data_IF_600567530908
#
_entry.id   IF_600567530908
#
_cell.length_a   1.000
_cell.length_b   1.000
_cell.length_c   1.000
_cell.angle_alpha   90.00
_cell.angle_beta   90.00
_cell.angle_gamma   90.00
#
_symmetry.space_group_name_H-M   'P 1'
#
loop_
_entity.id
_entity.type
_entity.pdbx_description
1 polymer ?
#
# COMPACT_ATOMS: atom_id res chain seq x y z
N UNK A 1 -9.80 2.50 -3.82
CA UNK A 1 -9.21 3.74 -3.95
C UNK A 1 -8.89 4.44 -2.68
N UNK A 2 -9.60 4.41 -1.39
CA UNK A 2 -9.11 5.22 0.24
C UNK A 2 -7.61 4.89 0.17
N UNK A 3 -7.38 3.39 0.22
CA UNK A 3 -5.95 2.96 0.51
C UNK A 3 -4.86 3.81 -0.58
N UNK A 4 -5.05 3.82 -1.28
CA UNK A 4 -3.93 4.55 -2.19
C UNK A 4 -3.48 6.21 -1.92
N UNK A 5 -4.61 6.95 -1.64
CA UNK A 5 -4.95 8.19 -0.82
C UNK A 5 -4.21 8.24 0.62
N UNK A 6 -4.67 7.01 1.16
CA UNK A 6 -3.75 7.20 2.64
C UNK A 6 -2.47 6.82 2.55
N UNK A 7 -2.24 6.40 1.31
CA UNK A 7 -0.43 6.06 1.29
C UNK A 7 0.34 6.85 0.75
N UNK A 8 -0.98 8.04 0.15
CA UNK A 8 0.03 9.42 -0.98
C UNK A 8 0.68 9.97 0.69
N UNK A 9 -0.40 10.27 1.30
CA UNK A 9 -0.65 11.23 2.41
C UNK A 9 0.26 10.78 3.48
N UNK A 10 0.34 9.44 3.49
CA UNK A 10 1.18 8.99 4.84
C UNK A 10 2.32 9.00 4.37
N UNK A 11 2.88 8.60 3.53
CA UNK A 11 4.28 8.17 2.72
C UNK A 11 4.81 9.92 2.78
N UNK A 12 3.97 10.70 2.41
CA UNK A 12 4.46 12.02 1.53
C UNK A 12 4.94 12.66 3.10
N UNK A 13 4.12 12.78 4.06
CA UNK A 13 4.06 13.69 5.71
C UNK A 13 5.85 12.62 6.22
N UNK A 14 5.63 11.06 5.81
CA UNK A 14 7.10 10.76 6.14
C UNK A 14 8.18 11.46 5.87
N UNK A 15 7.84 11.37 4.55
CA UNK A 15 8.87 11.72 3.66
C UNK A 15 9.50 13.73 3.85
N UNK A 16 8.29 13.91 4.11
CA UNK A 16 8.72 14.91 4.42
C UNK A 16 9.38 15.44 6.28
N UNK A 17 8.62 14.92 6.76
CA UNK A 17 9.33 14.52 8.49
C UNK A 17 10.81 14.02 8.55
N UNK A 18 10.96 13.17 7.79
CA UNK A 18 12.41 12.46 7.77
C UNK A 18 12.96 12.41 6.97
N UNK A 19 13.28 13.23 5.48
CA UNK A 19 14.02 13.57 4.39
C UNK A 19 14.69 14.68 5.19
N UNK A 20 14.69 15.66 5.62
CA UNK A 20 15.89 16.66 6.01
C UNK A 20 16.91 15.95 7.27
N UNK A 21 16.08 15.02 7.72
CA UNK A 21 16.84 13.92 8.60
C UNK A 21 17.91 12.89 8.15
N UNK A 22 17.28 12.13 7.13
CA UNK A 22 17.77 11.29 6.61
C UNK A 22 17.97 10.75 5.28
N UNK A 23 18.98 11.58 4.85
CA UNK A 23 19.46 11.46 2.96
C UNK A 23 19.53 10.48 2.52
N UNK A 24 19.72 9.33 2.86
CA UNK A 24 20.27 8.09 2.48
C UNK A 24 18.82 7.01 2.18
N UNK A 25 17.65 7.61 2.87
CA UNK A 25 16.39 7.14 2.77
C UNK A 25 15.90 7.67 2.39
N UNK A 26 16.09 8.53 1.31
CA UNK A 26 15.49 9.69 0.77
C UNK A 26 15.38 9.20 -0.87
N UNK A 27 16.23 8.55 -0.92
CA UNK A 27 16.56 8.11 -2.29
C UNK A 27 16.01 6.79 -2.44
N UNK A 28 15.56 5.72 -1.82
CA UNK A 28 14.90 4.88 -1.76
C UNK A 28 13.42 5.41 -1.44
N UNK A 29 13.02 6.08 -0.84
CA UNK A 29 11.74 6.94 -1.01
C UNK A 29 11.47 7.48 -2.75
N UNK A 30 12.77 8.42 -2.82
CA UNK A 30 11.86 9.01 -3.90
C UNK A 30 11.56 8.15 -5.62
N UNK A 31 12.39 6.95 -5.33
CA UNK A 31 12.39 6.07 -6.32
C UNK A 31 10.98 5.26 -6.31
N UNK A 32 10.32 5.38 -5.43
CA UNK A 32 8.53 4.76 -5.07
C UNK A 32 7.68 5.97 -5.87
N UNK A 33 7.45 7.40 -5.17
CA UNK A 33 6.91 8.46 -6.40
C UNK A 33 6.88 8.38 -7.53
N UNK A 34 8.03 7.82 -8.39
CA UNK A 34 8.58 7.40 -10.11
C UNK A 34 7.61 6.24 -10.47
N UNK A 35 7.80 5.00 -9.34
CA UNK A 35 7.38 3.46 -9.78
C UNK A 35 5.41 4.00 -9.93
N UNK A 36 5.01 4.61 -8.53
CA UNK A 36 3.76 4.39 -8.76
C UNK A 36 2.64 5.42 -9.76
N UNK A 37 3.87 6.65 -10.24
CA UNK A 37 2.93 7.28 -10.92
C UNK A 37 2.88 6.83 -12.76
N UNK A 38 3.31 5.82 -13.02
CA UNK A 38 3.49 5.04 -14.27
C UNK A 38 2.51 4.19 -14.63
N UNK A 39 1.98 3.48 -13.48
CA UNK A 39 0.94 2.28 -14.14
C UNK A 39 -0.43 2.45 -14.39
N UNK A 40 -0.37 3.58 -15.84
CA UNK A 40 -1.86 2.97 -16.93
C UNK A 40 -1.62 2.65 -17.74
N UNK A 41 -2.62 1.10 -17.78
CA UNK A 41 -2.97 0.75 -19.25
C UNK A 41 -4.11 0.41 -19.79
N UNK A 42 -4.60 1.33 -20.75
CA UNK A 42 -6.19 0.89 -21.14
C UNK A 42 -6.10 -0.44 -21.72
N UNK A 43 -7.23 -1.30 -21.48
CA UNK A 43 -6.83 -2.69 -21.32
C UNK A 43 -8.43 -2.68 -21.74
N UNK A 44 -8.76 -3.31 -22.81
CA UNK A 44 -9.92 -4.18 -23.69
C UNK A 44 -9.66 -5.43 -23.86
N UNK A 45 -9.06 -6.49 -23.38
CA UNK A 45 -8.18 -7.80 -23.36
C UNK A 45 -8.37 -8.14 -21.50
N UNK A 46 -9.44 -9.33 -21.82
CA UNK A 46 -9.41 -10.49 -20.22
C UNK A 46 -7.91 -10.86 -19.95
N UNK A 47 -7.17 -10.99 -20.58
CA UNK A 47 -5.39 -11.53 -20.10
C UNK A 47 -4.80 -10.81 -19.86
N UNK A 48 -4.82 -9.35 -21.04
CA UNK A 48 -4.19 -8.08 -20.24
C UNK A 48 -4.64 -7.67 -18.97
N UNK A 49 -6.22 -7.54 -18.70
CA UNK A 49 -6.42 -7.10 -17.52
C UNK A 49 -6.18 -7.91 -16.31
N UNK A 50 -6.36 -8.97 -16.41
CA UNK A 50 -5.26 -10.15 -15.56
C UNK A 50 -4.13 -9.78 -15.27
N UNK A 51 -3.37 -9.94 -16.60
CA UNK A 51 -1.74 -9.27 -16.44
C UNK A 51 -1.27 -8.43 -16.14
N UNK A 52 -2.36 -7.39 -15.85
CA UNK A 52 -2.43 -5.75 -15.23
C UNK A 52 -2.31 -5.98 -13.67
N UNK A 53 -3.66 -6.54 -13.20
CA UNK A 53 -3.86 -6.81 -11.87
C UNK A 53 -2.97 -7.49 -11.10
N UNK A 54 -2.45 -8.51 -11.57
CA UNK A 54 -1.02 -9.07 -11.29
C UNK A 54 0.47 -8.11 -11.22
N UNK A 55 0.56 -7.57 -11.94
CA UNK A 55 1.44 -6.56 -12.02
C UNK A 55 1.36 -6.20 -11.00
N UNK A 56 0.29 -5.16 -10.54
CA UNK A 56 0.03 -3.96 -9.88
C UNK A 56 -0.08 -4.85 -8.48
N UNK A 57 -0.41 -5.81 -8.17
CA UNK A 57 -0.12 -6.68 -6.82
C UNK A 57 1.49 -6.81 -6.60
N UNK A 58 2.16 -7.66 -7.79
CA UNK A 58 3.37 -7.22 -7.34
C UNK A 58 4.14 -6.59 -7.10
N UNK A 59 3.88 -5.28 -7.57
CA UNK A 59 4.30 -3.87 -7.25
C UNK A 59 3.89 -3.50 -5.77
N UNK A 60 2.80 -3.88 -5.24
CA UNK A 60 2.05 -3.36 -3.78
C UNK A 60 3.19 -4.67 -2.58
N UNK A 61 3.11 -5.70 -3.29
CA UNK A 61 3.78 -6.47 -2.49
C UNK A 61 5.39 -6.20 -2.22
N UNK A 62 6.41 -5.62 -3.41
CA UNK A 62 7.25 -5.21 -3.38
C UNK A 62 7.67 -3.72 -2.58
N UNK A 63 6.31 -2.92 -2.43
CA UNK A 63 6.26 -2.00 -1.76
C UNK A 63 6.27 -2.36 -0.40
N UNK A 64 5.24 -3.33 0.03
CA UNK A 64 5.02 -3.98 1.00
C UNK A 64 5.99 -4.47 1.51
N UNK A 65 7.00 -5.21 1.46
CA UNK A 65 8.03 -5.70 1.45
C UNK A 65 9.30 -5.02 2.04
N UNK A 66 9.57 -3.67 1.44
CA UNK A 66 10.30 -2.46 1.93
C UNK A 66 10.30 -1.84 3.02
N UNK A 67 8.73 -1.49 3.06
CA UNK A 67 8.37 -0.88 4.15
C UNK A 67 8.11 -1.62 5.46
N UNK A 68 8.37 -3.24 5.01
CA UNK A 68 8.32 -4.09 7.00
C UNK A 68 10.05 -4.44 7.09
N UNK A 69 10.50 -4.04 6.08
CA UNK A 69 12.29 -3.79 6.42
C UNK A 69 12.28 -2.44 6.87
N UNK A 70 12.49 -1.30 6.90
CA UNK A 70 12.46 -0.05 6.86
C UNK A 70 11.22 -0.12 8.43
N UNK A 71 10.88 -0.56 8.97
CA UNK A 71 9.99 -0.75 9.90
C UNK A 71 10.76 -1.58 10.87
N UNK A 72 11.56 -2.27 10.84
CA UNK A 72 12.69 -3.10 11.67
C UNK A 72 13.71 -2.31 11.97
N UNK A 73 14.35 -1.12 10.55
CA UNK A 73 15.44 0.00 11.61
C UNK A 73 14.81 0.41 12.54
N UNK A 74 15.98 0.60 13.39
CA UNK A 74 16.23 1.42 14.62
C UNK A 74 16.82 2.79 14.28
N UNK A 75 16.54 3.96 13.63
CA UNK A 75 16.83 5.18 13.34
C UNK A 75 18.11 5.71 14.59
N UNK A 76 19.30 6.08 14.34
CA UNK A 76 19.99 5.96 15.90
C UNK A 76 20.13 7.48 16.40
N UNK A 77 19.59 8.80 15.04
CA UNK A 77 19.47 10.06 15.49
C UNK A 77 17.91 10.27 16.02
N UNK A 78 16.88 9.59 16.16
CA UNK A 78 16.14 10.17 16.39
C UNK A 78 15.86 9.81 18.20
N UNK A 79 15.12 10.78 18.40
CA UNK A 79 13.96 11.00 19.84
C UNK A 79 13.49 9.43 20.00
N UNK A 80 13.39 8.56 21.03
CA UNK A 80 12.85 8.18 21.14
C UNK A 80 10.91 7.55 20.95
N UNK A 81 10.54 8.70 20.87
CA UNK A 81 9.31 8.80 20.56
C UNK A 81 9.04 8.78 18.77
N UNK A 82 9.94 9.65 18.29
CA UNK A 82 9.70 9.94 16.83
C UNK A 82 10.40 8.44 16.30
N UNK A 83 11.47 7.31 16.93
CA UNK A 83 11.80 6.11 16.59
C UNK A 83 10.36 5.44 16.34
N UNK A 84 9.57 5.18 17.67
CA UNK A 84 8.30 4.51 17.57
C UNK A 84 7.20 4.90 16.46
N UNK A 85 7.10 6.43 16.32
CA UNK A 85 6.31 6.55 15.12
C UNK A 85 7.08 6.26 13.88
N UNK A 86 8.25 6.47 13.53
CA UNK A 86 8.70 5.64 12.40
C UNK A 86 8.37 4.16 12.21
N UNK A 87 8.70 3.61 13.41
CA UNK A 87 8.65 1.99 13.36
C UNK A 87 7.00 1.88 12.69
N UNK A 88 6.04 2.67 13.56
CA UNK A 88 4.67 2.28 13.41
C UNK A 88 3.85 2.84 12.19
N UNK A 89 4.75 4.01 12.00
CA UNK A 89 4.00 4.77 10.38
C UNK A 89 4.62 3.37 9.02
N UNK A 90 5.85 3.14 9.12
CA UNK A 90 6.30 2.08 8.10
C UNK A 90 5.45 1.02 8.56
N UNK A 91 5.57 -0.02 9.49
CA UNK A 91 3.99 -1.05 10.01
C UNK A 91 2.90 -0.68 8.92
N UNK A 92 2.51 0.28 9.34
CA UNK A 92 1.51 0.88 8.70
C UNK A 92 1.12 0.78 7.67
N UNK A 93 1.77 1.57 6.30
CA UNK A 93 2.42 1.40 5.15
C UNK A 93 2.39 0.38 4.35
N UNK A 94 3.49 -1.05 4.82
CA UNK A 94 3.62 -2.22 4.72
C UNK A 94 1.78 -3.08 4.63
N UNK A 95 1.56 -2.82 5.90
CA UNK A 95 0.26 -3.80 5.88
C UNK A 95 -0.53 -3.21 4.77
N UNK A 96 -0.73 -1.69 4.65
CA UNK A 96 -1.46 -0.59 3.60
C UNK A 96 -1.61 -1.01 2.47
N UNK A 97 -0.04 -1.29 1.55
CA UNK A 97 0.50 -2.34 0.53
C UNK A 97 0.19 -3.44 0.43
N UNK A 98 -0.14 -4.37 1.42
CA UNK A 98 -0.12 -5.90 1.35
C UNK A 98 -2.04 -5.68 0.85
N UNK A 99 -3.13 -4.65 1.63
CA UNK A 99 -3.88 -5.30 1.17
C UNK A 99 -4.12 -4.45 0.16
N UNK A 100 -4.17 -3.72 -0.70
CA UNK A 100 -3.96 -3.01 -2.10
C UNK A 100 -3.35 -4.23 -2.86
N UNK A 101 -2.28 -5.17 -2.85
CA UNK A 101 -2.11 -6.36 -3.44
C UNK A 101 -3.05 -7.08 -3.58
N UNK A 102 -3.67 -7.71 -2.48
CA UNK A 102 -4.60 -8.49 -1.86
C UNK A 102 -6.00 -8.51 -3.11
N UNK A 103 -6.44 -6.98 -3.19
CA UNK A 103 -7.50 -6.28 -3.90
C UNK A 103 -7.00 -6.76 -4.99
N UNK A 104 -6.46 -6.63 -5.98
CA UNK A 104 -5.85 -6.13 -7.02
C UNK A 104 -5.44 -8.29 -7.64
N UNK A 105 -5.41 -8.53 -6.25
CA UNK A 105 -5.38 -10.06 -7.05
C UNK A 105 -6.92 -11.04 -6.68
N UNK A 106 -7.38 -10.56 -5.94
CA UNK A 106 -8.96 -10.58 -6.14
C UNK A 106 -9.23 -10.01 -7.05
N UNK A 107 -9.75 -8.88 -7.95
CA UNK A 107 -10.06 -8.50 -9.17
C UNK A 107 -9.86 -9.00 -10.25
N UNK A 108 -8.51 -10.05 -10.22
CA UNK A 108 -7.60 -10.59 -11.28
C UNK A 108 -8.48 -11.94 -11.52
N UNK A 109 -8.88 -12.53 -9.82
CA UNK A 109 -9.44 -13.87 -9.83
C UNK A 109 -10.92 -13.62 -10.52
N UNK A 110 -11.58 -12.52 -9.92
CA UNK A 110 -13.19 -12.50 -10.67
C UNK A 110 -12.84 -11.90 -11.60
N UNK A 111 -12.07 -11.04 -12.58
CA UNK A 111 -12.34 -11.11 -13.77
C UNK A 111 -12.16 -13.13 -14.77
N UNK A 112 -11.18 -13.65 -14.33
CA UNK A 112 -11.47 -15.23 -14.71
C UNK A 112 -12.33 -15.87 -14.58
N UNK A 113 -13.09 -15.72 -13.00
CA UNK A 113 -14.87 -16.37 -12.36
C UNK A 113 -15.48 -15.42 -13.44
N UNK A 114 -15.60 -14.15 -13.85
CA UNK A 114 -16.64 -13.72 -14.93
C UNK A 114 -16.59 -14.22 -16.20
N UNK A 115 -14.80 -14.45 -17.30
CA UNK A 115 -14.85 -15.13 -18.12
C UNK A 115 -15.43 -16.64 -18.21
N UNK A 116 -15.29 -17.21 -17.49
CA UNK A 116 -16.11 -18.73 -17.04
C UNK A 116 -17.64 -18.90 -16.89
N UNK A 117 -17.75 -17.50 -16.10
CA UNK A 117 -19.70 -17.78 -15.98
C UNK A 117 -19.63 -18.32 -14.43
N UNK A 118 -18.53 -18.35 -13.97
CA UNK A 118 -18.78 -19.10 -12.64
C UNK A 118 -19.06 -18.16 -11.43
N UNK A 119 -20.67 -17.95 -11.21
CA UNK A 119 -21.19 -16.74 -10.20
C UNK A 119 -21.38 -16.73 -8.62
N UNK A 120 -20.95 -18.43 -8.39
CA UNK A 120 -20.45 -18.60 -7.11
C UNK A 120 -19.43 -18.33 -6.42
N UNK A 121 -18.03 -18.81 -7.51
CA UNK A 121 -16.52 -17.73 -7.13
C UNK A 121 -16.95 -16.69 -7.25
N UNK A 122 -17.28 -15.92 -8.00
CA UNK A 122 -17.49 -14.58 -8.24
C UNK A 122 -18.01 -13.69 -6.78
N UNK A 123 -18.96 -14.29 -6.19
CA UNK A 123 -19.41 -14.07 -5.55
C UNK A 123 -18.62 -13.95 -3.92
N UNK A 124 -17.79 -15.26 -4.07
CA UNK A 124 -17.01 -15.44 -2.70
C UNK A 124 -15.65 -14.60 -2.57
N UNK A 125 -15.41 -13.97 -4.03
CA UNK A 125 -14.20 -13.12 -4.30
C UNK A 125 -14.67 -11.37 -3.95
N UNK A 126 -16.13 -11.28 -3.99
CA UNK A 126 -16.68 -10.08 -3.88
C UNK A 126 -16.79 -9.72 -2.19
N UNK A 127 -16.82 -10.94 -1.31
CA UNK A 127 -17.22 -11.09 -0.37
C UNK A 127 -15.35 -10.68 0.52
N UNK A 128 -14.68 -11.43 -0.08
CA UNK A 128 -12.94 -11.29 0.11
C UNK A 128 -12.37 -9.92 -0.09
N UNK A 129 -12.81 -9.28 -0.98
CA UNK A 129 -12.35 -8.20 -1.25
C UNK A 129 -12.88 -6.65 -0.66
N UNK A 130 -14.31 -7.23 -0.14
CA UNK A 130 -15.34 -6.10 0.85
C UNK A 130 -14.69 -6.61 2.41
N UNK A 131 -14.17 -7.44 2.75
CA UNK A 131 -12.94 -7.59 3.90
C UNK A 131 -11.76 -6.89 4.08
N UNK A 132 -10.95 -6.97 2.64
CA UNK A 132 -9.84 -6.38 2.53
C UNK A 132 -10.00 -4.38 2.33
N UNK A 133 -11.39 -4.18 1.82
CA UNK A 133 -11.83 -3.08 2.25
C UNK A 133 -12.19 -1.93 3.36
N UNK A 134 -12.99 -3.27 4.17
CA UNK A 134 -12.87 -2.71 5.52
C UNK A 134 -11.79 -2.52 6.66
N UNK A 135 -10.91 -3.81 6.64
CA UNK A 135 -9.10 -3.68 6.79
C UNK A 135 -8.69 -2.40 6.48
N UNK A 136 -8.53 -1.72 5.08
CA UNK A 136 -8.26 -0.34 4.35
C UNK A 136 -9.04 0.47 5.52
N UNK A 137 -10.00 0.79 5.74
CA UNK A 137 -10.67 1.54 6.20
C UNK A 137 -10.55 1.77 7.86
N UNK A 138 -10.39 0.69 8.60
CA UNK A 138 -9.64 1.07 9.81
C UNK A 138 -8.47 0.90 9.58
N UNK A 139 -7.53 0.90 8.51
CA UNK A 139 -6.13 1.43 9.13
C UNK A 139 -6.30 2.91 8.78
N UNK A 140 -7.44 3.24 8.32
CA UNK A 140 -7.03 5.49 8.31
C UNK A 140 -7.18 5.87 9.59
N UNK A 141 -7.95 4.97 10.91
CA UNK A 141 -8.19 5.42 12.15
C UNK A 141 -6.79 5.53 12.34
N UNK A 142 -6.32 4.24 12.11
CA UNK A 142 -4.53 4.18 12.46
C UNK A 142 -3.95 5.70 12.50
N UNK A 143 -3.41 5.42 10.78
CA UNK A 143 -3.03 6.75 10.40
C UNK A 143 -3.52 7.78 10.29
N UNK A 144 -4.96 8.45 10.80
CA UNK A 144 -4.67 9.47 11.66
C UNK A 144 -4.22 9.87 12.55
N UNK A 145 -4.20 9.00 13.41
CA UNK A 145 -3.61 9.24 15.02
C UNK A 145 -2.22 9.41 14.80
N UNK A 146 -1.48 8.41 13.84
CA UNK A 146 -0.03 8.59 13.29
C UNK A 146 0.23 10.40 13.16
N UNK A 147 -0.61 10.63 12.19
CA UNK A 147 -0.66 12.08 12.00
C UNK A 147 -0.67 13.10 12.84
N UNK A 148 -1.70 12.99 13.24
CA UNK A 148 -1.78 14.02 14.51
C UNK A 148 -0.69 13.70 15.55
N UNK A 149 -0.18 12.78 15.58
CA UNK A 149 1.10 12.69 16.38
C UNK A 149 2.58 13.27 15.94
N UNK A 150 2.67 13.11 14.34
CA UNK A 150 3.70 13.78 14.10
C UNK A 150 3.64 14.99 13.44
N UNK A 151 2.55 15.87 13.51
CA UNK A 151 1.97 17.73 12.96
C UNK A 151 2.12 18.04 14.77
N UNK A 152 2.20 17.71 15.78
CA UNK A 152 2.52 18.27 17.11
C UNK A 152 3.72 18.68 16.90
#
# INVERSE_FOLDING_TARGET
>A
MLNKILFKLLYGNIVRTYSEKYLELEDEARDYEGERLSIRIDVDDIEAEVMNNKLIAEKWLEVAGKMERLSTLNPPNLPQHEKELFIKSHELLANSAKVEANINLLEMEKVVADSRNDFKLKKELDLKKKEQEELSTAMLKQYRNILDSLLK
#
